data_IF_027087358226
#
_entry.id   IF_027087358226
#
_cell.length_a   1.000
_cell.length_b   1.000
_cell.length_c   1.000
_cell.angle_alpha   90.00
_cell.angle_beta   90.00
_cell.angle_gamma   90.00
#
_symmetry.space_group_name_H-M   'P 1'
#
loop_
_entity.id
_entity.type
_entity.pdbx_description
1 polymer ?
#
# COMPACT_ATOMS: atom_id res chain seq x y z
N UNK A 1 -4.58 -0.02 29.63
CA UNK A 1 -5.15 0.83 28.33
C UNK A 1 -3.67 1.75 28.10
N UNK A 2 -2.91 1.25 26.76
CA UNK A 2 -1.99 1.96 26.40
C UNK A 2 -2.21 3.83 26.23
N UNK A 3 -1.62 4.70 26.72
CA UNK A 3 -1.95 6.41 26.20
C UNK A 3 -0.94 6.46 25.30
N UNK A 4 -1.26 6.75 24.62
CA UNK A 4 -0.08 7.31 23.09
C UNK A 4 -0.44 9.08 23.46
N UNK A 5 -0.94 9.39 24.36
CA UNK A 5 -0.85 11.34 24.27
C UNK A 5 0.47 11.78 24.45
N UNK A 6 0.89 12.67 23.84
CA UNK A 6 2.48 13.19 23.71
C UNK A 6 2.69 14.19 24.71
N UNK A 7 2.39 14.79 25.93
CA UNK A 7 2.14 16.05 26.51
C UNK A 7 3.64 16.82 26.02
N UNK A 8 4.35 16.30 26.23
CA UNK A 8 5.77 16.85 26.42
C UNK A 8 6.34 16.89 24.80
N UNK A 9 7.45 17.77 24.35
CA UNK A 9 8.11 17.75 23.22
C UNK A 9 9.01 16.44 23.05
N UNK A 10 9.09 16.01 21.83
CA UNK A 10 9.93 14.83 21.39
C UNK A 10 11.02 15.08 20.20
N UNK A 11 12.22 14.45 20.04
CA UNK A 11 13.20 14.89 19.54
C UNK A 11 13.22 13.50 18.61
N UNK A 12 13.54 13.83 17.16
CA UNK A 12 14.10 11.90 16.53
C UNK A 12 15.62 12.77 15.73
N UNK A 13 16.45 11.72 16.29
CA UNK A 13 18.09 11.79 15.62
C UNK A 13 17.79 11.06 14.36
N UNK A 14 18.88 12.03 13.43
CA UNK A 14 19.24 11.29 12.09
C UNK A 14 19.34 9.82 12.60
N UNK A 15 18.65 9.12 11.62
CA UNK A 15 18.74 7.00 11.46
C UNK A 15 19.87 6.73 10.40
N UNK A 16 21.41 6.47 10.97
CA UNK A 16 22.49 6.11 10.10
C UNK A 16 22.48 4.94 9.67
N UNK A 17 22.53 4.41 8.67
CA UNK A 17 22.48 3.06 8.24
C UNK A 17 23.39 2.91 6.72
N UNK A 18 23.39 1.85 6.11
CA UNK A 18 24.44 1.52 4.56
C UNK A 18 23.28 1.37 3.82
N UNK A 19 22.01 0.70 4.57
CA UNK A 19 20.83 0.72 3.66
C UNK A 19 19.73 1.22 4.69
N UNK A 20 19.12 1.91 4.27
CA UNK A 20 18.05 2.60 4.81
C UNK A 20 16.29 2.60 3.85
N UNK A 21 15.84 1.72 4.38
CA UNK A 21 14.10 2.23 4.09
C UNK A 21 13.29 3.11 5.67
N UNK A 22 12.43 4.03 4.46
CA UNK A 22 11.89 4.82 5.27
C UNK A 22 10.58 4.84 4.66
N UNK A 23 9.68 4.65 5.52
CA UNK A 23 7.96 4.78 5.09
C UNK A 23 7.07 5.31 6.56
N UNK A 24 5.81 5.85 6.43
CA UNK A 24 4.85 5.93 6.85
C UNK A 24 4.58 5.03 8.03
N UNK A 25 4.33 3.83 7.51
CA UNK A 25 4.36 2.88 8.22
C UNK A 25 5.51 1.74 8.73
N UNK A 26 5.34 1.89 10.29
CA UNK A 26 6.95 0.83 10.27
C UNK A 26 6.95 -0.68 9.92
N UNK A 27 5.75 -1.62 9.46
CA UNK A 27 5.21 -2.68 8.88
C UNK A 27 5.85 -2.42 7.84
N UNK A 28 5.59 -1.27 7.14
CA UNK A 28 6.17 -1.16 5.26
C UNK A 28 7.58 -1.08 5.32
N UNK A 29 8.07 -0.78 6.36
CA UNK A 29 9.64 -0.34 6.39
C UNK A 29 10.34 -1.77 6.66
N UNK A 30 9.69 -2.51 7.43
CA UNK A 30 10.10 -3.43 7.84
C UNK A 30 10.00 -4.39 6.79
N UNK A 31 9.19 -4.78 6.11
CA UNK A 31 8.97 -5.67 4.59
C UNK A 31 10.26 -5.10 3.67
N UNK A 32 10.35 -3.83 3.78
CA UNK A 32 11.70 -3.52 2.83
C UNK A 32 12.61 -3.69 3.11
N UNK A 33 12.99 -3.48 4.64
CA UNK A 33 14.14 -4.76 5.15
C UNK A 33 14.57 -5.76 5.68
N UNK A 34 13.25 -6.93 4.82
CA UNK A 34 13.41 -8.14 5.16
C UNK A 34 13.89 -8.47 3.95
N UNK A 35 13.17 -7.76 3.01
CA UNK A 35 14.16 -7.95 1.31
C UNK A 35 15.25 -7.35 0.97
N UNK A 36 15.89 -6.58 1.23
CA UNK A 36 17.24 -6.26 2.01
C UNK A 36 18.33 -6.91 2.58
N UNK A 37 17.97 -7.92 3.32
CA UNK A 37 18.00 -8.95 4.33
C UNK A 37 18.27 -10.10 3.44
N UNK A 38 17.56 -10.53 2.26
CA UNK A 38 17.29 -11.87 1.40
C UNK A 38 18.42 -11.15 0.63
N UNK A 39 19.23 -10.21 0.28
CA UNK A 39 20.03 -9.74 -0.67
C UNK A 39 19.33 -9.19 -1.95
N UNK A 40 18.46 -8.51 -1.32
CA UNK A 40 17.55 -7.59 -2.74
C UNK A 40 18.57 -6.21 -2.06
N UNK A 41 17.99 -5.22 -3.41
CA UNK A 41 18.43 -3.99 -3.44
C UNK A 41 17.24 -3.20 -3.03
N UNK A 42 17.88 -1.74 -3.05
CA UNK A 42 16.61 -0.47 -2.79
C UNK A 42 15.17 -0.60 -3.69
N UNK A 43 15.36 -1.35 -5.08
CA UNK A 43 13.95 -1.44 -5.50
C UNK A 43 13.36 -2.67 -4.74
N UNK A 44 13.66 -3.40 -4.87
CA UNK A 44 13.33 -5.00 -3.94
C UNK A 44 12.68 -4.48 -2.70
N UNK A 45 13.22 -3.40 -2.01
CA UNK A 45 12.70 -2.95 -0.67
C UNK A 45 11.35 -1.85 -0.97
N UNK A 46 11.91 -1.06 -2.04
CA UNK A 46 10.98 -0.30 -2.14
C UNK A 46 9.49 -0.57 -2.43
N UNK A 47 9.30 -2.12 -3.45
CA UNK A 47 7.95 -2.58 -3.92
C UNK A 47 8.26 -3.41 -2.61
N UNK A 48 8.35 -3.94 -1.79
CA UNK A 48 7.98 -4.71 -0.58
C UNK A 48 7.26 -4.03 0.05
N UNK A 49 7.99 -2.43 0.42
CA UNK A 49 7.09 -1.66 1.11
C UNK A 49 5.98 -1.08 0.61
N UNK A 50 6.15 -0.83 -0.70
CA UNK A 50 4.88 -0.58 -1.68
C UNK A 50 3.59 -1.32 -1.30
N UNK A 51 3.88 -2.78 -1.58
CA UNK A 51 2.96 -3.85 -1.04
C UNK A 51 2.14 -3.87 -0.11
N UNK A 52 3.23 -4.20 1.23
CA UNK A 52 3.11 -4.06 2.21
C UNK A 52 1.99 -3.06 2.96
N UNK A 53 2.08 -1.85 2.33
CA UNK A 53 1.56 -0.69 2.68
C UNK A 53 -0.32 -0.32 2.28
N UNK A 54 -0.29 -1.47 1.20
CA UNK A 54 -1.73 -1.91 0.70
C UNK A 54 -2.55 -2.45 1.77
N UNK A 55 -1.71 -3.36 2.60
CA UNK A 55 -1.87 -4.17 3.88
C UNK A 55 -2.16 -3.04 4.85
N UNK A 56 -1.40 -2.91 5.73
CA UNK A 56 -1.08 -1.97 6.69
C UNK A 56 -1.19 -0.70 7.05
N UNK A 57 -1.66 0.35 5.83
CA UNK A 57 -2.05 1.43 5.79
C UNK A 57 -3.50 1.59 4.89
N UNK A 58 -4.72 0.98 4.54
CA UNK A 58 -5.15 1.20 4.11
C UNK A 58 -6.08 2.32 3.67
N UNK A 59 -6.46 3.29 4.44
CA UNK A 59 -7.08 4.65 4.73
C UNK A 59 -6.18 5.54 3.50
N UNK A 60 -5.03 4.91 3.28
CA UNK A 60 -3.96 5.93 2.46
C UNK A 60 -3.28 5.14 1.37
N UNK A 61 -3.66 4.03 0.65
CA UNK A 61 -2.91 2.80 0.29
C UNK A 61 -3.80 1.46 -0.44
N UNK A 62 -3.64 1.12 -1.77
CA UNK A 62 -4.46 0.16 -2.15
C UNK A 62 -4.30 -0.76 -2.95
N UNK A 63 -4.50 -2.13 -3.61
CA UNK A 63 -3.97 -2.70 -4.46
C UNK A 63 -4.52 -1.84 -6.07
N UNK A 64 -5.91 -1.17 -5.77
CA UNK A 64 -5.83 -0.33 -6.62
C UNK A 64 -6.10 1.19 -7.57
N UNK A 65 -4.92 1.51 -6.65
CA UNK A 65 -4.12 2.54 -7.20
C UNK A 65 -3.43 2.94 -8.26
N UNK A 66 -2.43 3.79 -8.40
CA UNK A 66 -1.52 4.04 -8.73
C UNK A 66 -0.24 4.69 -8.49
N UNK A 67 0.61 4.23 -9.46
CA UNK A 67 2.38 4.27 -8.55
C UNK A 67 3.37 5.27 -9.33
N UNK A 68 3.87 5.96 -8.83
CA UNK A 68 4.82 6.40 -9.18
C UNK A 68 6.79 6.13 -8.55
N UNK A 69 7.16 6.14 -9.62
CA UNK A 69 9.02 5.95 -8.63
C UNK A 69 10.34 6.84 -9.62
N UNK A 70 10.71 7.89 -9.06
CA UNK A 70 12.30 7.93 -9.29
C UNK A 70 13.27 6.89 -8.79
N UNK A 71 14.12 6.42 -9.54
CA UNK A 71 15.44 5.32 -9.19
C UNK A 71 16.34 6.09 -9.94
N UNK A 72 17.46 5.83 -9.62
CA UNK A 72 18.67 6.11 -9.38
C UNK A 72 19.65 5.13 -9.24
N UNK A 73 20.39 4.67 -10.69
CA UNK A 73 21.28 3.69 -10.48
C UNK A 73 22.22 3.89 -11.35
N UNK A 74 23.42 2.96 -11.59
CA UNK A 74 24.55 3.58 -12.45
C UNK A 74 24.59 4.32 -14.18
N UNK A 75 23.31 3.92 -14.23
CA UNK A 75 22.75 4.70 -15.73
C UNK A 75 22.58 5.88 -15.79
N UNK A 76 21.85 6.16 -14.39
CA UNK A 76 21.16 8.22 -14.50
C UNK A 76 19.96 7.83 -13.38
N UNK A 77 19.22 9.01 -13.88
CA UNK A 77 18.18 8.69 -12.94
C UNK A 77 16.51 8.35 -14.11
N UNK A 78 15.78 7.75 -13.53
CA UNK A 78 14.85 6.98 -14.47
C UNK A 78 13.55 7.66 -13.60
N UNK A 79 12.59 8.06 -14.43
CA UNK A 79 11.09 8.47 -13.99
C UNK A 79 10.71 7.17 -14.63
N UNK A 80 9.61 7.06 -13.41
CA UNK A 80 8.91 5.76 -13.50
C UNK A 80 6.87 6.84 -13.60
N UNK A 81 6.28 6.83 -14.47
CA UNK A 81 4.50 7.06 -14.69
C UNK A 81 3.91 5.80 -14.60
N UNK A 82 3.31 5.27 -13.53
CA UNK A 82 2.31 4.68 -13.78
C UNK A 82 0.54 5.11 -13.36
N UNK A 83 0.56 6.00 -13.27
CA UNK A 83 -0.47 6.72 -13.52
C UNK A 83 -1.67 5.64 -14.67
N UNK A 84 -2.10 5.42 -14.09
CA UNK A 84 -3.49 4.85 -15.27
C UNK A 84 -4.79 5.59 -15.87
N UNK A 85 -5.03 5.26 -16.82
CA UNK A 85 -5.80 6.07 -18.57
C UNK A 85 -7.18 6.63 -17.45
N UNK A 86 -8.19 7.27 -18.20
CA UNK A 86 -9.64 6.61 -18.06
C UNK A 86 -10.18 5.96 -19.15
N UNK A 87 -11.01 5.03 -18.22
CA UNK A 87 -11.97 4.13 -18.99
C UNK A 87 -12.05 4.52 -20.01
N UNK A 88 -11.82 3.34 -21.28
CA UNK A 88 -12.34 3.52 -22.77
C UNK A 88 -13.50 3.97 -23.18
N UNK A 89 -14.22 3.72 -22.14
CA UNK A 89 -16.12 4.15 -21.92
C UNK A 89 -15.98 5.43 -21.55
N UNK A 90 -15.57 6.10 -21.04
CA UNK A 90 -16.03 7.11 -19.98
C UNK A 90 -16.31 7.63 -21.36
N UNK A 91 -17.58 9.03 -20.71
CA UNK A 91 -17.63 9.80 -21.90
C UNK A 91 -16.82 10.90 -21.76
N UNK A 92 -16.96 11.56 -23.11
CA UNK A 92 -15.73 12.28 -23.75
C UNK A 92 -16.10 14.01 -22.57
N UNK A 93 -16.94 14.05 -22.09
CA UNK A 93 -17.63 15.19 -21.14
C UNK A 93 -18.46 14.49 -19.98
N UNK A 94 -17.96 15.55 -19.04
CA UNK A 94 -18.88 15.04 -17.61
C UNK A 94 -19.06 16.49 -17.39
N UNK A 95 -21.20 16.38 -16.92
CA UNK A 95 -21.65 17.89 -16.82
C UNK A 95 -21.54 17.50 -15.14
N UNK A 96 -21.60 19.01 -14.68
CA UNK A 96 -21.11 18.99 -13.25
C UNK A 96 -19.55 18.39 -12.51
N UNK A 97 -19.67 18.10 -11.16
CA UNK A 97 -18.74 17.73 -10.85
C UNK A 97 -18.19 16.28 -10.45
N UNK A 98 -17.15 15.80 -10.74
CA UNK A 98 -16.95 14.53 -10.83
C UNK A 98 -17.33 14.31 -9.12
N UNK A 99 -17.95 12.85 -8.54
CA UNK A 99 -17.99 12.72 -7.30
C UNK A 99 -16.91 12.12 -6.73
N UNK A 100 -17.17 12.39 -5.33
CA UNK A 100 -15.70 11.59 -4.69
C UNK A 100 -15.80 9.74 -4.10
N UNK A 101 -16.87 9.36 -4.03
CA UNK A 101 -17.16 7.99 -4.26
C UNK A 101 -17.84 7.79 -5.20
N UNK A 102 -17.99 6.32 -5.37
CA UNK A 102 -18.63 5.98 -6.72
C UNK A 102 -17.69 5.61 -7.89
N UNK A 103 -18.15 4.58 -8.88
CA UNK A 103 -17.32 4.36 -10.39
C UNK A 103 -16.66 5.39 -11.29
N UNK A 104 -17.97 6.67 -10.81
CA UNK A 104 -17.48 7.31 -12.14
C UNK A 104 -16.10 7.87 -11.67
N UNK A 105 -15.32 8.30 -10.86
CA UNK A 105 -13.98 8.87 -10.46
C UNK A 105 -13.31 7.96 -10.77
N UNK A 106 -13.42 6.52 -10.78
CA UNK A 106 -12.24 5.38 -11.16
C UNK A 106 -11.71 5.48 -12.54
N UNK A 107 -10.25 5.84 -12.56
CA UNK A 107 -9.41 4.90 -13.59
C UNK A 107 -9.03 3.79 -13.65
N UNK A 108 -8.40 3.29 -14.96
CA UNK A 108 -7.74 2.13 -14.75
C UNK A 108 -6.64 2.25 -13.27
N UNK A 109 -6.31 0.87 -12.55
CA UNK A 109 -5.13 0.81 -11.64
C UNK A 109 -3.79 1.10 -12.34
N UNK A 110 -3.28 1.67 -12.18
CA UNK A 110 -1.81 1.49 -12.35
C UNK A 110 -0.69 1.12 -11.79
N UNK A 111 -0.87 0.73 -10.52
CA UNK A 111 -0.38 0.42 -9.35
C UNK A 111 0.75 -1.00 -9.66
N UNK A 112 -0.46 -2.58 -10.10
CA UNK A 112 0.75 -3.36 -10.08
C UNK A 112 1.35 -3.68 -11.37
N UNK A 113 0.69 -2.87 -12.92
CA UNK A 113 1.90 -2.28 -13.91
C UNK A 113 3.19 -2.00 -13.45
N UNK A 114 3.09 -0.73 -12.52
CA UNK A 114 4.60 -0.45 -12.07
C UNK A 114 5.24 -1.09 -10.98
N UNK A 115 5.11 -2.25 -10.22
CA UNK A 115 5.52 -2.60 -9.82
C UNK A 115 6.38 -4.09 -10.83
N UNK A 116 5.32 -4.33 -11.79
CA UNK A 116 5.69 -5.04 -12.74
C UNK A 116 6.76 -4.88 -13.45
N UNK A 117 6.80 -3.56 -13.93
CA UNK A 117 8.14 -2.71 -14.26
C UNK A 117 8.96 -2.62 -14.00
N UNK A 118 8.64 -2.02 -12.62
CA UNK A 118 9.85 -1.76 -11.61
C UNK A 118 10.82 -3.07 -11.31
N UNK A 119 10.21 -4.65 -11.05
CA UNK A 119 10.59 -5.42 -10.98
C UNK A 119 11.74 -5.80 -12.31
N UNK A 120 11.17 -6.01 -13.35
CA UNK A 120 11.59 -6.37 -14.77
C UNK A 120 13.00 -5.48 -14.68
N UNK A 121 12.82 -4.45 -14.35
CA UNK A 121 14.05 -3.61 -14.73
C UNK A 121 15.07 -3.66 -13.75
N UNK A 122 14.53 -3.46 -12.30
CA UNK A 122 15.76 -3.43 -11.67
C UNK A 122 15.62 -4.06 -10.49
N UNK A 123 14.73 -4.93 -10.04
CA UNK A 123 15.38 -6.00 -8.96
C UNK A 123 16.04 -7.20 -9.18
N UNK A 124 16.30 -7.36 -7.87
CA UNK A 124 17.06 -8.77 -8.13
C UNK A 124 16.14 -9.84 -7.60
N UNK A 125 15.31 -9.76 -6.26
CA UNK A 125 14.70 -10.85 -6.03
C UNK A 125 13.52 -11.43 -6.82
N UNK A 126 13.43 -12.50 -6.81
CA UNK A 126 12.04 -13.38 -8.02
C UNK A 126 10.89 -12.31 -6.81
N UNK A 127 10.00 -12.13 -7.91
CA UNK A 127 8.65 -11.40 -7.94
C UNK A 127 7.60 -11.90 -7.13
N UNK A 128 7.78 -12.86 -6.67
CA UNK A 128 6.44 -13.48 -5.85
C UNK A 128 7.53 -13.06 -4.47
N UNK A 129 8.50 -13.01 -4.46
CA UNK A 129 9.46 -12.78 -2.71
C UNK A 129 8.93 -11.69 -2.53
N UNK A 130 8.77 -10.46 -3.11
CA UNK A 130 8.05 -8.94 -2.88
C UNK A 130 7.09 -9.10 -1.98
N UNK A 131 6.31 -10.20 -2.13
CA UNK A 131 4.98 -10.17 -2.23
C UNK A 131 4.58 -11.03 -0.47
N UNK A 132 5.55 -11.34 0.02
CA UNK A 132 5.23 -12.61 1.32
C UNK A 132 5.47 -11.87 2.41
N UNK A 133 5.92 -10.70 3.00
CA UNK A 133 5.61 -9.95 4.12
C UNK A 133 3.87 -9.52 3.91
N UNK A 134 3.62 -8.66 2.83
CA UNK A 134 2.15 -8.44 2.50
C UNK A 134 0.88 -9.15 2.68
N UNK A 135 1.52 -10.26 1.85
CA UNK A 135 0.29 -12.03 2.08
C UNK A 135 0.24 -12.04 3.61
N UNK A 136 1.21 -12.24 4.24
CA UNK A 136 1.89 -12.56 5.53
C UNK A 136 0.57 -11.56 6.71
N UNK A 137 1.12 -10.20 6.65
CA UNK A 137 0.32 -9.11 6.77
C UNK A 137 -1.47 -9.54 6.95
N UNK A 138 -1.37 -9.49 5.64
CA UNK A 138 -2.86 -9.92 5.48
C UNK A 138 -3.40 -10.98 5.87
N UNK A 139 -3.11 -12.37 4.96
CA UNK A 139 -3.53 -13.45 6.23
C UNK A 139 -3.59 -13.60 7.60
N UNK A 140 -2.35 -13.48 8.36
CA UNK A 140 -2.10 -14.02 9.25
C UNK A 140 -2.77 -12.50 10.20
N UNK A 141 -2.52 -11.57 9.80
CA UNK A 141 -3.31 -9.93 10.68
C UNK A 141 -1.91 -9.49 10.86
N UNK A 142 -2.66 -8.21 11.33
CA UNK A 142 -1.41 -6.96 11.93
C UNK A 142 -2.14 -6.16 12.59
N UNK A 143 -1.68 -6.04 14.32
CA UNK A 143 -2.17 -4.76 14.95
C UNK A 143 -2.22 -3.24 14.69
N UNK A 144 -3.21 -2.66 14.22
CA UNK A 144 -3.49 -1.44 13.81
C UNK A 144 -3.25 -0.41 14.72
N UNK A 145 -2.16 0.66 14.08
CA UNK A 145 -1.26 1.60 14.88
C UNK A 145 -2.41 2.88 15.13
N UNK A 146 -1.99 3.22 15.56
CA UNK A 146 -3.14 4.72 16.40
C UNK A 146 -3.22 5.86 15.19
N UNK A 147 -2.06 6.13 14.58
CA UNK A 147 -2.43 7.01 13.13
C UNK A 147 -3.38 6.30 12.09
N UNK A 148 -3.26 4.61 11.95
CA UNK A 148 -4.46 4.11 11.25
C UNK A 148 -5.33 4.30 11.69
N UNK A 149 -5.42 3.50 12.81
CA UNK A 149 -7.05 3.71 13.32
C UNK A 149 -7.28 4.90 13.15
N UNK A 150 -6.88 6.13 13.84
CA UNK A 150 -7.54 7.49 13.44
C UNK A 150 -8.18 7.34 12.36
N UNK A 151 -7.22 7.45 11.25
CA UNK A 151 -7.50 7.74 9.63
C UNK A 151 -8.70 7.18 9.34
N UNK A 152 -8.79 5.79 9.29
CA UNK A 152 -9.54 4.37 9.05
C UNK A 152 -11.12 5.23 10.02
N UNK A 153 -10.98 5.26 10.70
CA UNK A 153 -12.43 5.79 11.14
C UNK A 153 -12.97 7.09 10.77
N UNK A 154 -11.83 8.49 10.37
CA UNK A 154 -12.58 9.35 9.44
C UNK A 154 -12.77 9.04 8.50
N UNK A 155 -12.21 8.23 7.22
CA UNK A 155 -12.35 8.19 6.38
C UNK A 155 -13.91 6.77 5.96
N UNK A 156 -14.38 6.28 7.54
CA UNK A 156 -15.71 4.72 7.41
C UNK A 156 -17.05 6.00 6.58
N UNK A 157 -16.76 6.93 7.05
CA UNK A 157 -18.32 7.33 6.97
C UNK A 157 -18.71 7.74 5.17
N UNK A 158 -17.34 8.39 4.82
CA UNK A 158 -17.56 8.50 3.23
C UNK A 158 -18.04 7.20 2.61
N UNK A 159 -17.60 5.80 2.60
CA UNK A 159 -17.84 4.72 2.07
C UNK A 159 -19.04 3.74 2.42
N UNK A 160 -19.38 4.36 3.47
CA UNK A 160 -21.12 3.56 4.44
C UNK A 160 -22.12 3.04 3.15
N UNK A 161 -21.89 3.73 2.01
CA UNK A 161 -23.00 3.64 1.04
C UNK A 161 -22.43 2.07 0.21
N UNK A 162 -20.72 2.17 0.64
CA UNK A 162 -20.50 1.05 -0.61
C UNK A 162 -20.48 0.07 0.00
N UNK A 163 -21.25 -1.15 -0.01
CA UNK A 163 -21.37 -2.58 0.78
C UNK A 163 -19.99 -3.13 0.48
N UNK A 164 -19.29 -3.67 -0.52
CA UNK A 164 -18.11 -4.16 -0.56
C UNK A 164 -16.79 -3.21 -0.06
N UNK A 165 -17.02 -2.17 0.55
CA UNK A 165 -16.02 -1.34 0.99
C UNK A 165 -16.22 -2.06 2.70
N UNK A 166 -17.68 -1.72 2.87
CA UNK A 166 -17.76 -2.19 4.70
C UNK A 166 -17.67 -3.52 4.86
N UNK A 167 -17.80 -4.47 3.77
CA UNK A 167 -17.35 -6.05 3.94
C UNK A 167 -15.92 -6.34 3.73
N UNK A 168 -15.04 -5.31 3.48
CA UNK A 168 -13.70 -5.45 3.84
C UNK A 168 -13.16 -4.98 5.04
N UNK A 169 -13.57 -3.58 5.47
CA UNK A 169 -13.07 -2.40 5.85
C UNK A 169 -13.38 -2.21 7.26
N UNK A 170 -14.82 -2.77 7.15
CA UNK A 170 -15.31 -2.79 8.67
C UNK A 170 -15.32 -4.05 9.95
N UNK A 171 -15.40 -4.01 10.59
CA UNK A 171 -15.26 -5.09 11.78
C UNK A 171 -16.45 -4.99 12.54
N UNK A 172 -17.31 -5.69 12.52
CA UNK A 172 -18.56 -5.56 13.23
C UNK A 172 -19.48 -4.36 12.94
N UNK A 173 -19.16 -3.94 11.52
CA UNK A 173 -19.90 -2.97 10.95
C UNK A 173 -19.09 -0.89 11.44
N UNK A 174 -18.01 -1.29 12.24
CA UNK A 174 -17.02 -0.17 12.76
C UNK A 174 -15.55 -0.31 11.77
N UNK A 175 -14.94 0.66 12.48
CA UNK A 175 -13.67 0.74 11.50
C UNK A 175 -12.98 -0.03 13.09
N UNK A 176 -11.38 -0.56 12.71
CA UNK A 176 -10.76 -0.92 13.26
C UNK A 176 -10.32 -0.06 15.12
N UNK A 177 -10.40 -0.56 16.20
CA UNK A 177 -9.67 0.09 17.03
C UNK A 177 -8.51 0.34 17.46
N UNK A 178 -7.55 0.77 18.28
CA UNK A 178 -6.10 0.89 17.88
C UNK A 178 -5.62 -0.16 18.83
N UNK A 179 -4.46 -1.06 18.33
CA UNK A 179 -4.26 -2.26 18.71
C UNK A 179 -4.88 -3.44 18.21
N UNK A 180 -5.91 -3.58 18.24
CA UNK A 180 -6.90 -4.37 17.34
C UNK A 180 -6.10 -5.20 16.27
N UNK A 181 -6.03 -6.61 16.80
CA UNK A 181 -5.28 -7.87 15.50
C UNK A 181 -6.53 -7.45 14.42
N UNK A 182 -6.64 -7.40 12.88
CA UNK A 182 -6.89 -7.47 12.07
C UNK A 182 -6.37 -8.69 10.76
N UNK A 183 -7.78 -9.02 9.98
CA UNK A 183 -7.19 -9.66 8.41
C UNK A 183 -7.90 -9.49 7.77
N UNK A 184 -7.07 -9.52 6.44
CA UNK A 184 -7.69 -8.71 5.28
C UNK A 184 -7.40 -10.00 4.06
N UNK A 185 -8.03 -11.40 4.47
CA UNK A 185 -8.14 -12.28 3.54
C UNK A 185 -8.55 -12.23 1.81
N UNK A 186 -8.93 -11.26 1.52
CA UNK A 186 -9.47 -11.62 0.11
C UNK A 186 -7.98 -10.42 -0.13
N UNK A 187 -7.58 -9.57 0.26
CA UNK A 187 -6.67 -8.90 -0.35
C UNK A 187 -5.22 -9.43 -0.19
N UNK A 188 -5.14 -10.60 0.81
CA UNK A 188 -3.91 -11.79 0.37
C UNK A 188 -4.21 -12.60 -0.50
N UNK A 189 -5.56 -12.69 -1.02
CA UNK A 189 -5.55 -13.34 -2.08
C UNK A 189 -5.81 -13.22 -3.37
N UNK A 190 -5.77 -11.35 -3.46
CA UNK A 190 -5.36 -10.68 -4.87
C UNK A 190 -3.84 -10.51 -5.00
N UNK A 191 -3.44 -10.63 -3.68
CA UNK A 191 -1.62 -10.29 -3.61
C UNK A 191 -1.02 -11.33 -4.15
N UNK A 192 -1.69 -13.14 -3.67
CA UNK A 192 -0.79 -14.06 -3.60
C UNK A 192 -1.42 -14.66 -5.32
N UNK A 193 -2.37 -13.87 -6.25
CA UNK A 193 -2.63 -14.46 -7.35
C UNK A 193 -1.74 -13.33 -8.29
N UNK A 194 -1.35 -12.52 -8.19
CA UNK A 194 -0.74 -11.11 -8.93
C UNK A 194 0.72 -11.22 -8.72
N UNK A 195 1.11 -12.22 -7.54
CA UNK A 195 2.23 -12.91 -7.45
C UNK A 195 2.74 -13.76 -8.13
N UNK A 196 1.77 -14.80 -8.19
CA UNK A 196 2.19 -16.07 -9.17
C UNK A 196 1.69 -15.72 -10.88
N UNK A 197 0.44 -14.94 -10.99
CA UNK A 197 0.97 -14.49 -12.35
C UNK A 197 1.88 -13.36 -12.78
N UNK A 198 2.83 -12.41 -12.50
CA UNK A 198 3.34 -11.65 -12.42
C UNK A 198 2.69 -10.48 -12.54
N UNK A 199 1.12 -10.05 -12.48
CA UNK A 199 0.37 -8.92 -12.56
C UNK A 199 -0.49 -9.57 -13.78
N UNK A 200 -0.24 -9.97 -14.35
CA UNK A 200 -1.12 -10.84 -15.92
C UNK A 200 -2.80 -11.09 -14.95
#
# INVERSE_FOLDING_TARGET
MIDWSLPYASSREAVLGKNVVACSQPLAAQAGLQMMRLGGNAVDAALASAIASTVVEPCANGIGGDAFAIVQDENGIHGINGSGKSPALMPTSIEGEIPSVGWLPVTVPGEVATWVMLHKKFCKLPFATLFEPAISYARNGFLVSPQTATRWKNGTDRFRSEQAWCDTFLFDGKAPEVGQLITLPDHANTLQEIAETNGD
#
